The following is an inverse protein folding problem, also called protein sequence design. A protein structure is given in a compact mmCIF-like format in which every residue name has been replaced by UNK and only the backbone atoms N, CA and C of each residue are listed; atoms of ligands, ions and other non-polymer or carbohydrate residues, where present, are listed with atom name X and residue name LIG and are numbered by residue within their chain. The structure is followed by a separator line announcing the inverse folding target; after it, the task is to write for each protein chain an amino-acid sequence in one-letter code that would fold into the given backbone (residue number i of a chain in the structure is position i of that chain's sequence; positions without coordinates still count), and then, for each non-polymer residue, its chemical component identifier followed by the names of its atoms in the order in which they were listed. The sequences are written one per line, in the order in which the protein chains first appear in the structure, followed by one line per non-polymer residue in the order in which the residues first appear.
data_IF_303981989531
#
_entry.id   IF_303981989531
#
_cell.length_a   1.000
_cell.length_b   1.000
_cell.length_c   1.000
_cell.angle_alpha   90.00
_cell.angle_beta   90.00
_cell.angle_gamma   90.00
#
_symmetry.space_group_name_H-M   'P 1'
#
loop_
_entity.id
_entity.type
_entity.pdbx_description
1 polymer ?
#
# COMPACT_ATOMS: atom_id res chain seq x y z
N UNK A 1 19.39 3.54 -37.42
CA UNK A 1 20.13 3.23 -36.63
C UNK A 1 18.78 2.65 -35.85
N UNK A 2 18.93 1.12 -35.84
CA UNK A 2 17.50 0.41 -34.79
C UNK A 2 17.01 0.87 -34.17
N UNK A 3 15.31 1.71 -34.03
CA UNK A 3 14.73 1.67 -32.80
C UNK A 3 14.48 0.40 -32.09
N UNK A 4 15.07 -0.20 -31.64
CA UNK A 4 14.93 -1.58 -30.99
C UNK A 4 14.67 -1.08 -29.96
N UNK A 5 13.21 -1.84 -29.29
CA UNK A 5 12.69 -0.77 -28.23
C UNK A 5 12.52 -1.48 -26.82
N UNK A 6 14.01 -2.50 -26.91
CA UNK A 6 14.40 -3.44 -25.89
C UNK A 6 16.07 -2.71 -25.99
N UNK A 7 16.43 -1.85 -26.02
CA UNK A 7 17.34 -1.31 -26.16
C UNK A 7 17.37 0.10 -25.39
N UNK A 8 16.33 0.47 -25.31
CA UNK A 8 16.56 1.65 -24.30
C UNK A 8 15.98 1.33 -23.05
N UNK A 9 16.75 1.76 -21.83
CA UNK A 9 16.21 0.84 -20.53
C UNK A 9 15.69 1.52 -19.77
N UNK A 10 15.25 3.06 -20.59
CA UNK A 10 13.66 3.70 -20.07
C UNK A 10 12.24 3.68 -20.93
N UNK A 11 12.37 2.53 -21.98
CA UNK A 11 11.45 2.48 -22.54
C UNK A 11 9.97 1.41 -22.01
N UNK A 12 8.95 1.23 -21.95
CA UNK A 12 8.24 0.68 -21.71
C UNK A 12 8.30 -1.01 -22.20
N UNK A 13 8.96 -0.96 -23.08
CA UNK A 13 8.82 -2.84 -23.37
C UNK A 13 10.03 -3.45 -22.75
N UNK A 14 11.13 -2.78 -22.45
CA UNK A 14 12.65 -2.94 -21.90
C UNK A 14 11.73 -3.22 -19.99
N UNK A 15 10.86 -2.10 -19.40
CA UNK A 15 10.60 -2.30 -18.48
C UNK A 15 9.43 -3.58 -17.95
N UNK A 16 9.09 -3.75 -19.11
CA UNK A 16 7.87 -5.15 -18.91
C UNK A 16 8.76 -6.56 -19.13
N UNK A 17 9.82 -6.31 -19.75
CA UNK A 17 10.52 -7.41 -20.18
C UNK A 17 11.38 -7.47 -18.55
N UNK A 18 12.00 -6.36 -18.33
CA UNK A 18 12.55 -6.29 -17.10
C UNK A 18 11.79 -7.12 -15.91
N UNK A 19 10.88 -6.34 -15.69
CA UNK A 19 8.97 -7.22 -14.88
C UNK A 19 9.08 -8.73 -14.86
N UNK A 20 8.90 -8.99 -16.29
CA UNK A 20 9.05 -10.33 -16.46
C UNK A 20 9.99 -11.17 -15.93
N UNK A 21 10.83 -10.48 -16.05
CA UNK A 21 12.14 -11.81 -15.61
C UNK A 21 12.54 -11.81 -14.15
N UNK A 22 11.88 -10.73 -13.69
CA UNK A 22 11.97 -10.47 -11.97
C UNK A 22 11.18 -11.19 -11.55
N UNK A 23 10.08 -11.60 -12.47
CA UNK A 23 8.71 -12.31 -11.60
C UNK A 23 9.06 -13.64 -11.81
N UNK A 24 10.20 -14.37 -13.15
CA UNK A 24 10.23 -15.43 -13.16
C UNK A 24 11.77 -15.70 -12.50
N UNK A 25 12.84 -15.13 -11.99
CA UNK A 25 13.65 -15.27 -11.28
C UNK A 25 12.89 -15.64 -9.68
N UNK A 26 12.11 -14.85 -8.97
CA UNK A 26 11.22 -15.12 -8.09
C UNK A 26 10.64 -16.55 -7.86
N UNK A 27 10.35 -17.01 -8.70
CA UNK A 27 9.54 -18.46 -9.26
C UNK A 27 10.38 -19.06 -9.00
N UNK A 28 12.03 -19.21 -9.71
CA UNK A 28 12.49 -20.31 -9.73
C UNK A 28 13.19 -20.39 -8.10
N UNK A 29 13.17 -18.61 -7.56
CA UNK A 29 13.76 -19.45 -6.12
C UNK A 29 12.80 -20.04 -5.41
N UNK A 30 11.80 -19.93 -5.45
CA UNK A 30 10.54 -20.67 -4.67
C UNK A 30 10.78 -22.12 -5.16
N UNK A 31 11.32 -22.50 -6.36
CA UNK A 31 11.66 -23.91 -6.72
C UNK A 31 12.93 -24.52 -5.30
N UNK A 32 13.89 -23.30 -5.39
CA UNK A 32 15.29 -24.22 -4.16
C UNK A 32 14.46 -24.43 -3.36
N UNK A 33 13.61 -23.49 -2.84
CA UNK A 33 12.93 -23.32 -1.25
C UNK A 33 12.05 -24.83 -1.34
N UNK A 34 11.38 -24.89 -2.26
CA UNK A 34 10.51 -26.75 -2.01
C UNK A 34 11.52 -27.95 -2.40
N UNK A 35 12.54 -27.97 -3.09
CA UNK A 35 13.33 -28.45 -3.36
C UNK A 35 13.90 -29.10 -2.23
N UNK A 36 14.14 -28.26 -1.17
CA UNK A 36 15.34 -27.79 -0.01
C UNK A 36 14.37 -29.04 0.97
N UNK A 37 12.88 -28.48 1.14
CA UNK A 37 12.25 -29.07 1.51
C UNK A 37 11.72 -30.40 1.27
N UNK A 38 11.83 -30.98 0.50
CA UNK A 38 11.66 -32.15 -0.29
C UNK A 38 13.29 -32.96 -0.23
N UNK A 39 14.01 -32.53 0.04
CA UNK A 39 15.49 -33.41 0.34
C UNK A 39 15.69 -33.60 1.58
N UNK A 40 15.20 -32.83 3.02
CA UNK A 40 15.16 -32.57 4.37
C UNK A 40 13.93 -33.73 5.25
N UNK A 41 13.40 -34.16 3.90
CA UNK A 41 11.69 -34.95 4.23
C UNK A 41 10.69 -34.37 4.68
N UNK A 42 11.00 -32.86 4.66
CA UNK A 42 10.10 -32.19 6.21
C UNK A 42 8.85 -31.59 4.91
N UNK A 43 8.66 -31.61 3.59
CA UNK A 43 7.76 -30.85 2.64
C UNK A 43 6.36 -31.47 3.20
N UNK A 44 6.08 -32.79 3.44
CA UNK A 44 4.67 -33.30 3.84
C UNK A 44 4.21 -32.88 5.01
N UNK A 45 5.21 -32.49 5.84
CA UNK A 45 4.64 -31.89 7.50
C UNK A 45 4.65 -30.05 7.24
N UNK A 46 5.07 -29.40 6.16
CA UNK A 46 4.94 -27.96 5.81
C UNK A 46 4.06 -27.67 5.41
N UNK A 47 2.90 -26.27 6.05
CA UNK A 47 2.43 -25.33 4.80
C UNK A 47 3.31 -24.37 4.46
N UNK A 48 3.08 -24.16 2.76
CA UNK A 48 3.84 -23.45 2.08
C UNK A 48 2.60 -22.56 1.69
N UNK A 49 3.47 -21.25 1.97
CA UNK A 49 1.97 -19.81 2.10
C UNK A 49 2.51 -19.11 0.77
N UNK A 50 2.98 -18.93 0.03
CA UNK A 50 2.60 -17.74 -1.55
C UNK A 50 2.08 -16.76 -1.50
N UNK A 51 2.36 -15.72 -0.96
CA UNK A 51 1.28 -14.40 -1.19
C UNK A 51 2.07 -13.45 -1.43
N UNK A 52 1.36 -11.91 -1.62
CA UNK A 52 2.01 -10.70 -1.85
C UNK A 52 1.38 -9.88 -0.79
N UNK A 53 2.47 -8.71 -0.84
CA UNK A 53 2.01 -7.41 0.78
C UNK A 53 0.48 -6.72 -0.06
N UNK A 54 0.91 -6.28 -1.58
CA UNK A 54 -0.56 -5.76 -1.89
C UNK A 54 -0.33 -5.67 -3.38
N UNK A 55 -1.36 -5.49 -3.77
CA UNK A 55 -1.58 -5.07 -5.63
C UNK A 55 -0.09 -4.71 -6.47
N UNK A 56 -0.11 -4.86 -7.33
CA UNK A 56 0.67 -4.92 -8.33
C UNK A 56 1.12 -3.31 -8.75
N UNK A 57 2.39 -3.08 -8.61
CA UNK A 57 2.52 -1.50 -9.07
C UNK A 57 2.96 -1.32 -10.47
N UNK A 58 2.75 -2.26 -11.21
CA UNK A 58 3.09 -2.60 -12.79
C UNK A 58 1.72 -2.52 -13.53
N UNK A 59 0.83 -1.52 -13.16
CA UNK A 59 -0.51 -1.91 -13.41
C UNK A 59 -0.67 -1.44 -14.73
N UNK A 60 -1.51 -1.42 -15.96
CA UNK A 60 -1.57 -1.16 -17.07
C UNK A 60 -2.55 0.40 -17.08
N UNK A 61 -2.22 0.92 -18.10
CA UNK A 61 -2.61 2.48 -18.11
C UNK A 61 -3.52 2.27 -19.50
N UNK A 62 -5.09 1.95 -19.19
CA UNK A 62 -6.25 2.53 -20.38
C UNK A 62 -7.11 3.19 -20.15
N UNK A 63 -7.80 4.18 -21.43
CA UNK A 63 -8.49 5.20 -21.59
C UNK A 63 -9.50 4.58 -20.94
N UNK A 64 -10.53 4.80 -20.07
CA UNK A 64 -11.98 4.72 -20.12
C UNK A 64 -12.86 6.02 -19.33
N UNK A 65 -13.90 6.26 -20.62
CA UNK A 65 -14.65 7.43 -19.97
C UNK A 65 -13.74 8.82 -19.94
N UNK A 66 -12.93 8.58 -21.35
CA UNK A 66 -12.22 9.74 -21.31
C UNK A 66 -10.77 10.25 -20.34
N UNK A 67 -10.87 9.36 -19.46
CA UNK A 67 -9.45 9.14 -18.26
C UNK A 67 -8.58 8.37 -18.36
N UNK A 68 -7.26 8.72 -18.16
CA UNK A 68 -6.46 6.97 -17.83
C UNK A 68 -6.48 6.52 -16.72
N UNK A 69 -6.68 5.55 -16.30
CA UNK A 69 -7.04 4.61 -15.19
C UNK A 69 -6.16 3.07 -15.24
N UNK A 70 -5.67 3.13 -14.03
CA UNK A 70 -4.97 1.74 -13.94
C UNK A 70 -5.47 0.39 -13.83
N UNK A 71 -5.65 -0.56 -14.26
CA UNK A 71 -5.79 -1.85 -14.11
C UNK A 71 -4.55 -2.80 -13.73
N UNK A 72 -4.77 -3.69 -12.57
CA UNK A 72 -3.96 -5.28 -12.91
C UNK A 72 -5.02 -6.03 -13.00
N UNK A 73 -4.85 -6.64 -14.44
CA UNK A 73 -5.91 -7.14 -15.23
C UNK A 73 -6.92 -7.10 -15.67
N UNK A 74 -8.50 -7.34 -15.48
CA UNK A 74 -9.33 -6.77 -14.98
C UNK A 74 -9.53 -5.75 -13.79
N UNK A 75 -9.11 -5.64 -12.48
CA UNK A 75 -9.47 -5.43 -11.37
C UNK A 75 -8.81 -3.50 -11.10
N UNK A 76 -9.69 -3.50 -10.78
CA UNK A 76 -9.27 -1.57 -10.76
C UNK A 76 -8.08 -1.22 -10.03
N UNK A 77 -7.42 -0.48 -10.41
CA UNK A 77 -5.99 0.57 -9.82
C UNK A 77 -5.49 -0.60 -9.64
N UNK A 78 -4.24 -0.63 -8.70
CA UNK A 78 -3.24 -1.18 -8.06
C UNK A 78 -2.79 -0.82 -6.86
N UNK A 79 -1.15 -0.86 -6.89
CA UNK A 79 -0.56 -0.72 -5.35
C UNK A 79 -0.69 0.88 -4.97
N UNK A 80 -1.37 1.41 -3.96
CA UNK A 80 -1.62 2.28 -3.43
C UNK A 80 -3.29 2.99 -3.17
N UNK A 81 -3.90 1.81 -3.39
CA UNK A 81 -5.18 1.75 -4.12
C UNK A 81 -6.16 0.84 -3.16
N UNK A 82 -7.52 1.68 -2.73
CA UNK A 82 -8.07 0.15 -1.76
C UNK A 82 -9.37 -0.67 -2.92
N UNK A 83 -9.35 0.13 -4.25
CA UNK A 83 -9.89 -1.15 -4.83
C UNK A 83 -9.27 -2.28 -5.34
N UNK A 84 -10.22 -3.52 -5.53
CA UNK A 84 -9.59 -4.59 -5.35
C UNK A 84 -8.22 -4.83 -6.80
N UNK A 85 -7.79 -3.93 -7.03
CA UNK A 85 -6.49 -3.86 -8.10
C UNK A 85 -5.33 -4.15 -6.99
N UNK A 86 -5.67 -3.18 -5.84
CA UNK A 86 -4.59 -2.94 -5.23
C UNK A 86 -4.56 -3.51 -3.80
N UNK A 87 -5.60 -4.44 -3.29
CA UNK A 87 -5.65 -5.47 -2.00
C UNK A 87 -5.81 -6.60 -2.20
N UNK A 88 -6.64 -7.30 -3.51
CA UNK A 88 -6.24 -8.61 -3.99
C UNK A 88 -5.24 -8.79 -4.72
N UNK A 89 -4.74 -9.76 -4.03
CA UNK A 89 -3.31 -10.37 -4.37
C UNK A 89 -3.17 -11.95 -4.91
N UNK A 90 -2.45 -12.20 -5.14
CA UNK A 90 -2.74 -13.60 -5.51
C UNK A 90 -1.77 -14.62 -4.15
N UNK A 91 -2.81 -15.78 -3.92
CA UNK A 91 -2.33 -16.79 -2.67
C UNK A 91 -2.53 -17.86 -3.25
N UNK A 92 -1.46 -18.73 -3.07
CA UNK A 92 -1.25 -20.23 -2.80
C UNK A 92 -1.05 -20.63 -1.91
N UNK A 93 -1.74 -21.91 -1.40
CA UNK A 93 -0.92 -22.44 0.08
C UNK A 93 -1.37 -23.73 -0.66
N UNK A 94 -0.30 -24.79 0.16
CA UNK A 94 -0.09 -26.06 -0.06
C UNK A 94 0.38 -26.55 1.38
N UNK A 95 -0.24 -27.81 1.81
CA UNK A 95 0.22 -28.31 2.77
C UNK A 95 -0.84 -29.49 3.46
N UNK A 96 -0.48 -29.89 5.05
CA UNK A 96 -1.53 -31.31 5.33
C UNK A 96 -2.77 -30.92 5.07
N UNK A 97 -3.35 -31.53 4.95
CA UNK A 97 -4.74 -31.38 4.41
C UNK A 97 -5.46 -30.25 3.83
N UNK A 98 -4.96 -30.31 2.94
CA UNK A 98 -5.51 -29.04 1.58
C UNK A 98 -5.14 -30.19 0.00
N UNK A 99 -6.60 -30.16 -0.23
CA UNK A 99 -6.80 -30.76 -1.26
C UNK A 99 -5.86 -30.38 -2.84
N UNK A 100 -5.03 -30.77 -3.12
CA UNK A 100 -4.18 -30.41 -4.27
C UNK A 100 -4.76 -30.25 -5.47
N UNK A 101 -4.61 -29.62 -6.07
CA UNK A 101 -5.25 -28.50 -7.26
C UNK A 101 -6.30 -27.95 -6.72
N UNK A 102 -7.33 -27.79 -5.50
CA UNK A 102 -8.47 -27.01 -5.58
C UNK A 102 -7.97 -25.47 -5.34
N UNK A 103 -9.33 -24.76 -5.53
CA UNK A 103 -9.49 -23.38 -5.42
C UNK A 103 -10.59 -22.98 -4.45
N UNK A 104 -10.34 -22.11 -3.63
CA UNK A 104 -11.28 -21.13 -2.24
C UNK A 104 -11.67 -19.77 -2.76
N UNK A 105 -12.62 -19.08 -3.07
CA UNK A 105 -13.36 -18.67 -2.70
C UNK A 105 -14.01 -17.71 -1.42
N UNK A 106 -13.57 -18.27 -0.60
CA UNK A 106 -13.56 -17.73 0.72
C UNK A 106 -12.57 -16.47 0.95
N UNK A 107 -13.49 -15.47 1.38
CA UNK A 107 -12.59 -14.43 1.59
C UNK A 107 -11.59 -14.30 3.01
N UNK A 108 -9.76 -14.06 2.20
CA UNK A 108 -9.17 -13.93 3.61
C UNK A 108 -8.44 -12.78 3.52
N UNK A 109 -7.80 -12.59 4.48
CA UNK A 109 -6.86 -11.06 4.48
C UNK A 109 -5.94 -11.53 5.29
N UNK A 110 -4.31 -11.07 5.27
CA UNK A 110 -3.21 -11.45 5.62
C UNK A 110 -3.36 -11.66 7.35
N UNK A 111 -4.08 -10.50 7.96
CA UNK A 111 -4.30 -10.88 9.52
C UNK A 111 -5.03 -11.76 9.67
N UNK A 112 -5.46 -12.71 9.38
CA UNK A 112 -5.53 -14.14 9.14
C UNK A 112 -4.85 -15.12 9.63
N UNK A 113 -3.75 -14.62 9.51
CA UNK A 113 -2.93 -15.45 9.08
C UNK A 113 -1.76 -16.28 10.58
N UNK A 114 -1.76 -15.00 11.77
CA UNK A 114 -1.35 -14.86 12.96
C UNK A 114 -2.21 -16.09 13.35
N UNK A 115 -3.66 -15.94 13.35
CA UNK A 115 -4.62 -16.77 14.21
C UNK A 115 -4.49 -18.50 13.70
N UNK A 116 -4.36 -17.97 12.22
CA UNK A 116 -4.00 -19.59 11.34
C UNK A 116 -2.42 -20.51 11.86
N UNK A 117 -1.55 -19.53 12.29
CA UNK A 117 -0.27 -20.24 12.74
C UNK A 117 -0.93 -20.68 14.06
N UNK A 118 -1.08 -19.41 15.29
CA UNK A 118 -1.02 -20.44 15.89
C UNK A 118 -2.50 -21.52 16.34
N UNK A 119 -3.56 -21.55 15.73
CA UNK A 119 -3.75 -23.02 15.64
C UNK A 119 -3.56 -23.98 14.93
N UNK A 120 -2.42 -23.91 13.68
CA UNK A 120 -1.99 -24.96 13.27
C UNK A 120 -0.08 -25.37 14.00
N UNK A 121 0.10 -24.89 14.70
CA UNK A 121 0.93 -24.45 15.92
C UNK A 121 0.64 -26.15 16.82
N UNK A 122 -1.01 -26.32 17.26
CA UNK A 122 -1.39 -26.76 18.24
C UNK A 122 -1.16 -26.49 19.96
N UNK A 123 -0.75 -24.65 19.81
CA UNK A 123 -0.61 -23.82 21.36
C UNK A 123 -2.08 -23.81 21.67
N UNK A 124 -2.09 -24.22 22.84
CA UNK A 124 -3.24 -24.40 23.61
C UNK A 124 -3.41 -22.41 24.61
N UNK A 125 -2.31 -21.88 24.10
CA UNK A 125 -2.13 -20.43 25.27
C UNK A 125 -2.89 -19.95 24.51
N UNK A 126 -3.79 -18.67 25.22
CA UNK A 126 -4.85 -17.85 24.61
C UNK A 126 -4.01 -16.66 23.39
N UNK A 127 -4.78 -16.78 22.78
CA UNK A 127 -4.35 -15.38 21.99
C UNK A 127 -4.52 -14.25 22.83
N UNK A 128 -4.23 -12.96 22.33
CA UNK A 128 -4.80 -11.63 22.74
C UNK A 128 -6.07 -11.32 22.65
N UNK A 129 -6.88 -10.52 23.06
CA UNK A 129 -8.05 -10.78 22.67
C UNK A 129 -8.40 -9.24 21.41
N UNK A 130 -7.61 -8.52 21.26
CA UNK A 130 -7.47 -7.86 20.20
C UNK A 130 -6.62 -8.04 18.75
N UNK A 131 -6.42 -9.56 18.62
CA UNK A 131 -5.91 -10.12 17.11
C UNK A 131 -7.37 -10.24 16.69
N UNK A 132 -7.69 -9.18 15.29
CA UNK A 132 -8.90 -9.54 14.38
C UNK A 132 -9.23 -10.52 13.50
N UNK A 133 -7.91 -10.71 13.61
CA UNK A 133 -8.02 -12.40 12.25
C UNK A 133 -8.99 -13.68 12.93
N UNK A 134 -8.96 -14.36 12.14
CA UNK A 134 -9.48 -15.52 12.12
C UNK A 134 -8.92 -16.72 11.34
N UNK A 135 -8.86 -18.34 12.50
CA UNK A 135 -7.60 -19.06 11.41
C UNK A 135 -8.85 -19.85 10.42
N UNK A 136 -7.97 -19.52 9.55
CA UNK A 136 -7.98 -20.82 7.99
C UNK A 136 -8.14 -21.80 8.32
N UNK A 137 -7.61 -22.43 9.42
CA UNK A 137 -7.66 -23.75 9.02
C UNK A 137 -8.55 -24.90 8.77
N UNK A 138 -10.12 -24.44 8.74
CA UNK A 138 -11.71 -24.56 8.30
C UNK A 138 -11.05 -24.87 6.58
N UNK A 139 -11.09 -23.09 6.21
CA UNK A 139 -11.13 -22.91 4.98
C UNK A 139 -10.21 -23.55 4.02
N UNK A 140 -9.22 -24.29 4.66
CA UNK A 140 -8.01 -25.58 4.03
C UNK A 140 -8.30 -26.81 4.21
N UNK A 141 -9.41 -27.21 5.27
CA UNK A 141 -10.06 -28.78 4.58
C UNK A 141 -10.64 -28.88 4.41
N UNK A 142 -11.77 -27.55 4.06
CA UNK A 142 -12.98 -27.74 3.46
C UNK A 142 -13.33 -26.74 2.49
N UNK A 143 -12.25 -26.20 1.76
CA UNK A 143 -12.15 -25.23 0.79
C UNK A 143 -13.53 -24.29 1.14
N UNK A 144 -14.54 -23.98 -0.14
CA UNK A 144 -15.58 -23.35 -0.04
C UNK A 144 -16.49 -23.23 1.38
N UNK A 145 -16.54 -24.65 1.71
CA UNK A 145 -17.68 -24.90 3.14
C UNK A 145 -17.13 -24.16 4.23
N UNK A 146 -15.82 -24.18 4.44
CA UNK A 146 -14.82 -23.50 5.19
C UNK A 146 -15.26 -22.22 6.08
N UNK A 147 -15.38 -21.11 7.04
CA UNK A 147 -15.29 -20.67 7.46
C UNK A 147 -14.48 -19.96 8.44
N UNK A 148 -14.27 -18.57 8.58
CA UNK A 148 -13.35 -17.78 9.13
C UNK A 148 -13.82 -17.12 10.29
N UNK A 149 -13.58 -17.21 10.98
CA UNK A 149 -14.15 -16.29 12.40
C UNK A 149 -13.44 -15.49 13.12
N UNK A 150 -13.64 -14.40 12.75
CA UNK A 150 -12.87 -13.04 13.22
C UNK A 150 -13.39 -12.40 13.61
N UNK A 151 -12.71 -11.70 14.54
CA UNK A 151 -12.80 -10.60 15.92
C UNK A 151 -13.37 -9.48 15.37
N UNK A 152 -12.31 -9.16 14.06
CA UNK A 152 -12.99 -7.85 13.28
C UNK A 152 -14.37 -8.22 12.76
N UNK A 153 -15.48 -6.75 12.55
CA UNK A 153 -16.54 -7.42 11.99
C UNK A 153 -16.95 -7.36 10.50
N UNK A 154 -15.83 -7.29 10.10
CA UNK A 154 -15.26 -7.31 8.50
C UNK A 154 -14.35 -7.32 8.02
N UNK A 155 -13.80 -7.81 6.83
CA UNK A 155 -12.30 -6.90 6.33
C UNK A 155 -12.43 -5.96 6.29
N UNK A 156 -11.48 -4.76 6.97
CA UNK A 156 -11.47 -3.41 7.08
C UNK A 156 -9.93 -2.87 6.66
N UNK A 157 -9.94 -2.07 5.72
CA UNK A 157 -8.96 -1.26 5.11
C UNK A 157 -8.90 0.58 5.73
N UNK A 158 -8.01 0.65 6.09
CA UNK A 158 -8.44 2.02 6.88
C UNK A 158 -7.32 2.96 6.61
N UNK A 159 -7.39 3.51 5.39
CA UNK A 159 -6.20 4.09 4.57
C UNK A 159 -5.94 5.39 4.32
N UNK A 160 -5.66 6.19 5.89
CA UNK A 160 -5.39 7.60 6.29
C UNK A 160 -4.53 8.36 5.03
N UNK A 161 -4.02 7.78 4.19
CA UNK A 161 -2.54 8.84 3.22
C UNK A 161 -2.72 10.03 3.35
N UNK A 162 -1.57 10.68 2.95
CA UNK A 162 -1.27 12.21 3.12
C UNK A 162 -1.16 12.52 1.97
N UNK A 163 -0.68 11.73 0.95
CA UNK A 163 -0.22 11.74 -0.26
C UNK A 163 -0.88 10.87 -1.53
N UNK A 164 -2.06 10.19 -1.28
CA UNK A 164 -3.06 9.77 -1.99
C UNK A 164 -4.59 9.97 -1.57
N UNK A 165 -5.46 9.73 -2.62
CA UNK A 165 -7.18 9.70 -1.79
C UNK A 165 -7.33 9.18 -0.44
N UNK A 166 -7.38 9.44 0.57
CA UNK A 166 -7.54 8.68 2.48
C UNK A 166 -8.67 7.84 1.97
N UNK A 167 -9.04 6.54 1.97
CA UNK A 167 -10.32 5.83 2.25
C UNK A 167 -10.36 4.88 3.29
N UNK A 168 -11.79 5.01 3.69
CA UNK A 168 -11.74 3.54 4.52
C UNK A 168 -12.76 2.87 3.53
N UNK A 169 -12.63 1.27 4.00
CA UNK A 169 -13.41 0.48 3.38
C UNK A 169 -13.49 -0.79 4.50
N UNK A 170 -15.02 -1.99 3.96
CA UNK A 170 -15.55 -2.50 4.68
C UNK A 170 -15.77 -3.89 3.60
N UNK A 171 -15.44 -5.17 3.74
CA UNK A 171 -16.12 -6.08 2.89
C UNK A 171 -16.29 -6.75 4.23
N UNK A 172 -17.97 -6.94 3.95
CA UNK A 172 -18.89 -7.85 4.75
C UNK A 172 -20.34 -8.47 3.87
N UNK A 173 -19.91 -9.88 3.74
CA UNK A 173 -20.71 -10.77 2.84
C UNK A 173 -20.13 -10.44 1.21
N UNK A 174 -21.23 -10.25 0.43
CA UNK A 174 -20.89 -9.81 -0.88
C UNK A 174 -20.47 -8.49 -1.03
N UNK A 175 -20.70 -7.56 -0.14
CA UNK A 175 -20.77 -6.20 -0.51
C UNK A 175 -19.06 -5.93 0.23
N UNK A 176 -19.06 -4.97 -0.55
CA UNK A 176 -17.57 -3.83 0.03
C UNK A 176 -18.51 -2.09 -0.54
N UNK A 177 -18.30 -1.75 0.65
CA UNK A 177 -18.27 0.18 0.88
C UNK A 177 -17.05 0.77 0.89
N UNK A 178 -16.66 1.52 0.29
CA UNK A 178 -15.64 2.86 0.47
C UNK A 178 -16.30 3.78 0.82
N UNK A 179 -15.64 4.66 1.91
CA UNK A 179 -15.77 5.72 2.17
C UNK A 179 -14.75 6.91 1.56
N UNK A 180 -14.72 7.71 1.04
CA UNK A 180 -13.72 8.93 0.87
C UNK A 180 -13.38 9.97 1.72
N UNK A 181 -12.04 9.81 2.61
CA UNK A 181 -12.09 10.62 3.55
C UNK A 181 -12.39 12.35 3.59
N UNK A 182 -12.16 12.46 2.91
CA UNK A 182 -11.95 13.77 2.62
C UNK A 182 -13.17 14.36 2.05
N UNK A 183 -14.13 14.18 1.16
CA UNK A 183 -15.45 14.22 0.49
C UNK A 183 -16.62 13.57 1.44
N UNK A 184 -16.53 12.58 2.35
CA UNK A 184 -17.60 11.97 2.77
C UNK A 184 -17.85 11.37 1.79
N UNK A 185 -18.39 11.17 0.42
CA UNK A 185 -18.36 10.32 -0.40
C UNK A 185 -18.43 9.01 -0.24
N UNK A 186 -19.07 7.88 -1.10
CA UNK A 186 -19.50 6.33 -0.38
C UNK A 186 -19.59 5.96 -1.99
N UNK A 187 -18.78 4.69 -1.84
CA UNK A 187 -18.82 3.66 -2.92
C UNK A 187 -19.50 2.62 -2.71
N UNK A 188 -20.41 1.57 -2.83
CA UNK A 188 -20.75 0.30 -2.46
C UNK A 188 -20.63 -0.35 -3.67
N UNK A 189 -20.16 -1.45 -3.67
CA UNK A 189 -19.96 -2.79 -4.95
C UNK A 189 -20.25 -3.73 -4.29
N UNK A 190 -20.76 -4.85 -5.02
CA UNK A 190 -20.87 -6.21 -4.90
C UNK A 190 -20.14 -6.99 -5.37
N UNK A 191 -19.30 -7.50 -4.85
CA UNK A 191 -18.09 -8.18 -5.14
C UNK A 191 -18.00 -9.33 -5.96
N UNK A 192 -19.45 -9.99 -5.45
CA UNK A 192 -19.95 -11.46 -6.03
C UNK A 192 -20.10 -11.47 -7.29
N UNK A 193 -21.00 -10.54 -7.77
CA UNK A 193 -21.20 -10.30 -9.36
C UNK A 193 -20.39 -9.09 -10.21
N UNK A 194 -19.66 -8.38 -9.27
CA UNK A 194 -19.06 -7.02 -9.90
C UNK A 194 -18.16 -7.14 -8.90
N UNK A 195 -16.82 -7.94 -9.58
CA UNK A 195 -15.60 -7.99 -8.72
C UNK A 195 -14.62 -6.83 -9.65
N UNK A 196 -14.97 -6.14 -9.89
CA UNK A 196 -14.48 -5.72 -10.90
C UNK A 196 -14.64 -3.78 -10.54
N UNK A 197 -15.47 -3.54 -9.20
CA UNK A 197 -16.15 -2.39 -9.13
C UNK A 197 -16.33 -1.23 -9.94
N UNK A 198 -17.31 -2.09 -11.10
CA UNK A 198 -18.08 -0.54 -12.21
C UNK A 198 -19.08 -0.51 -11.89
N UNK A 199 -19.92 -0.68 -11.26
CA UNK A 199 -21.21 -0.33 -10.90
C UNK A 199 -20.98 0.23 -9.33
N UNK A 200 -21.19 1.67 -9.30
CA UNK A 200 -21.37 2.25 -7.85
C UNK A 200 -22.70 2.11 -7.50
N UNK A 201 -22.84 0.91 -6.74
CA UNK A 201 -24.71 0.81 -5.74
C UNK A 201 -25.27 1.96 -4.60
N UNK A 202 -24.18 2.88 -4.72
CA UNK A 202 -24.42 3.80 -2.89
C UNK A 202 -25.97 4.53 -3.63
N UNK A 203 -25.94 4.96 -4.14
CA UNK A 203 -27.42 5.57 -4.38
C UNK A 203 -28.72 4.64 -4.37
N UNK A 204 -28.58 3.86 -5.18
CA UNK A 204 -29.43 2.52 -5.41
C UNK A 204 -29.35 1.83 -3.98
N UNK A 205 -28.67 1.74 -2.62
CA UNK A 205 -28.83 1.13 -1.72
C UNK A 205 -28.15 1.67 -0.66
N UNK A 206 -28.84 3.03 0.19
CA UNK A 206 -28.23 4.00 0.44
C UNK A 206 -28.43 3.21 2.17
N UNK A 207 -29.40 2.23 2.75
CA UNK A 207 -29.95 1.51 4.21
C UNK A 207 -28.24 0.56 4.09
N UNK A 208 -27.79 0.27 3.11
CA UNK A 208 -26.56 -1.23 3.01
C UNK A 208 -25.34 0.21 3.12
N UNK A 209 -25.56 1.09 2.91
CA UNK A 209 -24.47 2.07 2.82
C UNK A 209 -24.30 2.68 4.56
N UNK A 210 -25.21 2.87 5.20
CA UNK A 210 -25.37 3.00 6.28
C UNK A 210 -25.33 2.29 7.47
N UNK A 211 -25.92 1.23 7.19
CA UNK A 211 -25.16 -0.53 8.27
C UNK A 211 -23.72 -0.38 7.76
N UNK A 212 -23.04 -0.59 7.08
CA UNK A 212 -21.29 -1.13 6.88
C UNK A 212 -20.80 0.34 6.93
N UNK A 213 -21.26 1.26 6.72
CA UNK A 213 -20.45 2.70 7.32
C UNK A 213 -20.00 2.81 8.79
N UNK A 214 -21.21 2.45 9.63
CA UNK A 214 -21.30 2.32 11.01
C UNK A 214 -20.61 1.33 11.09
N UNK A 215 -20.92 0.12 11.04
CA UNK A 215 -19.86 -0.88 11.17
C UNK A 215 -18.51 -0.83 11.00
N UNK A 216 -17.80 0.09 9.71
CA UNK A 216 -16.55 0.36 9.71
C UNK A 216 -16.22 1.35 10.72
N UNK A 217 -17.01 2.60 10.50
CA UNK A 217 -16.59 3.93 11.86
C UNK A 217 -16.04 3.59 13.14
N UNK A 218 -17.49 2.68 13.80
CA UNK A 218 -17.94 2.06 14.83
C UNK A 218 -16.19 1.12 15.34
N UNK A 219 -15.35 0.42 14.40
CA UNK A 219 -14.61 -0.84 14.34
C UNK A 219 -13.24 0.56 14.44
N UNK A 220 -13.08 1.06 13.74
CA UNK A 220 -11.85 1.96 13.55
C UNK A 220 -11.74 2.84 14.80
N UNK A 221 -12.88 3.78 14.93
CA UNK A 221 -12.80 4.34 16.40
C UNK A 221 -12.23 3.19 17.71
N UNK A 222 -12.82 1.72 17.78
CA UNK A 222 -12.97 0.93 18.70
C UNK A 222 -11.42 0.77 18.51
N UNK A 223 -10.34 0.63 17.73
CA UNK A 223 -9.17 0.05 17.65
C UNK A 223 -8.08 1.36 17.32
N UNK A 224 -8.68 2.47 17.49
CA UNK A 224 -7.85 4.15 17.28
C UNK A 224 -7.40 3.97 15.96
N UNK A 225 -7.92 3.80 15.08
CA UNK A 225 -7.52 3.24 13.53
C UNK A 225 -7.19 4.98 13.35
N UNK A 226 -6.60 5.86 14.07
CA UNK A 226 -6.46 7.05 13.59
C UNK A 226 -7.36 7.96 12.65
N UNK A 227 -6.81 8.91 11.82
CA UNK A 227 -7.33 10.09 10.85
C UNK A 227 -6.08 10.51 9.63
N UNK A 228 -7.04 10.88 8.91
CA UNK A 228 -5.90 11.84 7.98
C UNK A 228 -5.35 12.76 8.23
N UNK A 229 -5.97 13.38 9.05
CA UNK A 229 -5.50 14.84 9.56
C UNK A 229 -4.22 14.61 10.83
N UNK A 230 -4.37 13.59 11.61
CA UNK A 230 -2.96 13.12 12.23
C UNK A 230 -2.21 12.34 11.20
N UNK A 231 -2.43 12.01 10.06
CA UNK A 231 -1.48 11.47 8.91
C UNK A 231 -0.66 12.65 8.49
N UNK A 232 -0.90 14.02 8.40
CA UNK A 232 -0.87 14.77 7.79
C UNK A 232 0.29 15.56 8.62
N UNK A 233 -0.46 15.77 9.75
CA UNK A 233 0.37 16.24 11.29
C UNK A 233 1.92 16.06 11.59
N UNK A 234 1.34 14.21 11.60
CA UNK A 234 2.79 13.61 11.50
C UNK A 234 3.74 13.63 10.58
N UNK A 235 3.22 13.95 9.52
CA UNK A 235 3.66 14.18 7.90
C UNK A 235 5.00 15.22 7.85
N UNK A 236 4.19 16.46 8.37
CA UNK A 236 4.57 17.79 8.51
C UNK A 236 5.83 17.61 9.55
N UNK A 237 5.75 17.29 10.68
CA UNK A 237 6.63 17.40 12.52
C UNK A 237 7.88 16.37 11.24
N UNK A 238 8.01 15.38 10.61
CA UNK A 238 8.74 14.90 10.28
C UNK A 238 9.64 15.48 8.90
N UNK A 239 9.09 16.61 7.91
CA UNK A 239 9.71 16.91 7.23
C UNK A 239 10.01 18.26 8.19
N UNK A 240 10.20 18.63 9.51
CA UNK A 240 10.64 19.69 9.93
C UNK A 240 11.59 18.86 10.78
N UNK A 241 11.38 17.81 11.23
CA UNK A 241 12.78 16.81 11.88
C UNK A 241 13.80 16.73 11.01
N UNK A 242 13.69 16.37 9.46
CA UNK A 242 14.59 16.19 8.46
C UNK A 242 15.01 17.83 8.63
N UNK A 243 14.42 18.62 8.21
CA UNK A 243 15.23 19.51 7.76
C UNK A 243 15.84 20.29 9.05
N UNK A 244 15.88 19.84 10.10
CA UNK A 244 16.29 20.57 11.22
C UNK A 244 17.79 19.48 11.51
N UNK A 245 17.66 18.35 10.92
CA UNK A 245 18.64 17.33 10.29
C UNK A 245 19.87 17.02 9.62
N UNK A 246 19.47 18.33 8.51
CA UNK A 246 19.82 18.98 7.25
C UNK A 246 20.82 20.14 7.47
N UNK A 247 20.10 21.04 8.83
CA UNK A 247 20.95 22.18 8.60
C UNK A 247 22.17 21.75 9.94
N UNK A 248 21.82 20.55 11.17
CA UNK A 248 22.64 20.33 11.97
C UNK A 248 23.69 19.58 11.44
N UNK A 249 23.36 18.65 10.32
CA UNK A 249 24.64 18.12 9.31
C UNK A 249 25.67 19.06 8.65
N UNK A 250 24.66 20.20 8.00
CA UNK A 250 25.51 21.34 7.61
C UNK A 250 25.98 22.39 8.70
N UNK A 251 25.73 22.30 9.47
CA UNK A 251 26.90 23.07 11.02
C UNK A 251 27.98 21.83 11.04
N UNK A 252 27.97 20.66 11.07
CA UNK A 252 28.95 20.03 11.60
C UNK A 252 29.87 20.05 10.19
N UNK A 253 29.56 19.70 9.21
CA UNK A 253 30.48 19.95 7.63
C UNK A 253 31.00 20.85 7.79
N UNK A 254 30.26 22.28 7.95
CA UNK A 254 30.97 23.91 8.03
C UNK A 254 32.16 23.64 9.15
N UNK A 255 31.74 23.25 10.26
CA UNK A 255 32.78 23.36 11.38
C UNK A 255 34.22 22.69 11.05
N UNK A 256 33.89 21.22 10.37
CA UNK A 256 35.13 20.46 9.91
C UNK A 256 35.38 21.00 8.97
N UNK A 257 35.34 21.77 7.97
CA UNK A 257 35.43 22.71 7.15
C UNK A 257 36.53 23.98 7.64
N UNK A 258 36.04 24.62 8.33
CA UNK A 258 36.71 25.80 9.21
C UNK A 258 38.11 25.06 9.48
N UNK A 259 38.11 23.95 10.17
CA UNK A 259 39.15 23.68 10.35
C UNK A 259 40.44 22.83 9.70
N UNK A 260 39.77 22.92 8.35
CA UNK A 260 40.62 22.02 7.52
C UNK A 260 41.52 23.66 6.54
N UNK A 261 41.47 24.98 6.98
CA UNK A 261 41.60 26.13 6.41
C UNK A 261 42.31 26.07 4.84
N UNK A 262 41.32 25.43 4.32
CA UNK A 262 41.71 25.53 2.51
C UNK A 262 41.27 26.69 1.95
N UNK A 263 42.19 26.91 0.51
CA UNK A 263 42.18 27.84 0.02
C UNK A 263 41.10 28.28 -0.45
N UNK A 264 40.18 27.32 -0.71
CA UNK A 264 38.78 26.76 -1.64
C UNK A 264 37.49 26.80 -0.57
N UNK A 265 37.63 27.25 0.72
CA UNK A 265 37.01 27.02 1.81
C UNK A 265 35.19 27.92 1.16
N UNK A 266 35.28 29.37 0.26
CA UNK A 266 34.19 29.53 0.08
C UNK A 266 33.28 29.11 -0.63
N UNK A 267 33.91 28.55 -2.27
CA UNK A 267 33.67 27.38 -2.88
C UNK A 267 32.75 26.09 -1.93
N UNK A 268 33.45 25.24 -1.41
CA UNK A 268 33.12 24.17 -0.68
C UNK A 268 31.81 24.68 0.29
N UNK A 269 32.46 26.18 1.37
CA UNK A 269 31.13 26.39 1.91
C UNK A 269 29.97 26.69 0.95
N UNK A 270 30.06 27.18 0.05
CA UNK A 270 28.84 27.54 -0.95
C UNK A 270 27.82 26.31 -1.68
N UNK A 271 28.77 25.21 -1.93
CA UNK A 271 27.92 23.56 -2.50
C UNK A 271 27.60 23.25 -1.02
N UNK A 272 27.91 23.54 -0.08
CA UNK A 272 27.40 22.99 1.22
C UNK A 272 26.00 23.29 1.21
N UNK A 273 26.14 24.70 1.06
CA UNK A 273 24.92 25.11 1.46
C UNK A 273 23.37 25.20 -0.04
N UNK A 274 24.02 24.99 -0.78
CA UNK A 274 23.13 24.55 -1.85
C UNK A 274 23.10 23.39 -1.61
N UNK A 275 23.70 22.35 -1.29
CA UNK A 275 22.76 21.32 -0.82
C UNK A 275 21.80 21.24 0.05
N UNK A 276 22.35 21.75 1.25
CA UNK A 276 21.32 22.34 2.15
C UNK A 276 20.28 22.70 1.70
N UNK A 277 20.12 23.83 1.12
CA UNK A 277 19.06 24.54 0.52
C UNK A 277 17.99 23.62 -0.35
N UNK A 278 18.75 22.85 -1.29
CA UNK A 278 17.97 21.36 -2.12
C UNK A 278 17.12 20.63 -1.54
N UNK A 279 17.52 20.30 0.22
CA UNK A 279 17.70 19.32 0.80
C UNK A 279 15.68 19.99 1.66
N UNK A 280 15.94 21.43 2.17
CA UNK A 280 14.98 22.06 2.66
C UNK A 280 14.29 22.31 1.55
N UNK A 281 14.11 22.91 0.56
CA UNK A 281 13.48 22.55 -0.52
C UNK A 281 12.52 21.56 -1.16
N UNK A 282 13.11 20.69 -0.66
CA UNK A 282 12.23 19.26 -1.17
C UNK A 282 11.29 19.11 -0.09
N UNK A 283 11.86 19.07 1.37
CA UNK A 283 11.15 19.50 2.16
C UNK A 283 9.72 20.04 2.81
N UNK A 284 9.87 21.34 1.88
CA UNK A 284 9.03 22.23 1.90
C UNK A 284 7.96 21.56 0.64
N UNK A 285 8.45 21.25 -0.41
CA UNK A 285 7.45 20.80 -1.58
C UNK A 285 6.37 19.64 -1.06
N UNK A 286 7.45 18.41 -0.17
CA UNK A 286 6.62 17.27 0.54
C UNK A 286 5.71 17.59 1.34
N UNK A 287 5.63 19.03 2.04
CA UNK A 287 4.50 19.46 2.76
C UNK A 287 3.22 20.04 2.06
N UNK A 288 3.89 21.00 0.78
CA UNK A 288 2.61 21.41 0.30
C UNK A 288 2.11 20.30 -0.85
N UNK A 289 2.83 18.86 -1.04
CA UNK A 289 1.74 17.82 -1.82
C UNK A 289 1.07 17.40 -0.75
N UNK A 290 1.05 17.27 1.03
CA UNK A 290 -0.05 17.05 1.52
C UNK A 290 -1.07 17.93 1.52
N UNK A 291 -0.67 19.03 1.73
CA UNK A 291 -1.29 20.25 1.35
C UNK A 291 -2.50 20.34 0.06
N UNK A 292 -2.06 20.47 -0.87
CA UNK A 292 -3.07 20.10 -2.24
C UNK A 292 -3.97 19.01 -2.19
N UNK A 293 -3.24 17.83 -1.01
CA UNK A 293 -3.80 16.23 -1.25
C UNK A 293 -5.16 16.72 -0.80
N UNK A 294 -4.75 17.34 0.46
CA UNK A 294 -6.02 17.55 1.62
C UNK A 294 -7.21 18.10 1.22
N UNK A 295 -7.14 18.73 0.15
CA UNK A 295 -8.21 19.46 -0.40
C UNK A 295 -8.90 18.73 -2.02
N UNK A 296 -8.41 17.32 -1.90
CA UNK A 296 -8.79 16.71 -3.24
C UNK A 296 -9.92 15.79 -3.07
N UNK A 297 -10.90 15.51 -3.60
CA UNK A 297 -11.88 14.70 -3.65
C UNK A 297 -11.68 13.69 -5.00
N UNK A 298 -10.74 13.12 -5.50
CA UNK A 298 -10.64 12.11 -6.55
C UNK A 298 -10.52 10.87 -5.84
N UNK A 299 -10.79 10.01 -6.55
CA UNK A 299 -11.02 8.93 -6.05
C UNK A 299 -9.39 7.72 -6.51
N UNK A 300 -8.67 8.48 -7.50
CA UNK A 300 -7.69 8.27 -8.24
C UNK A 300 -6.09 8.95 -7.60
N UNK A 301 -5.33 8.44 -7.52
CA UNK A 301 -4.09 9.33 -7.93
C UNK A 301 -4.22 10.31 -9.09
N UNK A 302 -3.56 11.43 -8.79
CA UNK A 302 -3.39 12.64 -10.13
C UNK A 302 -1.69 13.18 -10.26
N UNK A 303 -1.83 14.35 -10.49
CA UNK A 303 -0.92 15.21 -11.31
C UNK A 303 -0.32 16.17 -9.64
N UNK A 304 -0.57 15.75 -8.83
CA UNK A 304 -0.68 17.13 -7.51
C UNK A 304 1.15 17.87 -7.57
N UNK A 305 1.89 17.47 -8.17
CA UNK A 305 3.48 17.60 -7.93
C UNK A 305 3.49 19.16 -8.14
N UNK A 306 2.90 19.17 -9.56
CA UNK A 306 3.46 20.59 -10.23
C UNK A 306 2.71 22.08 -9.11
N UNK A 307 1.60 21.64 -8.79
CA UNK A 307 1.16 22.88 -7.80
C UNK A 307 1.89 22.46 -6.30
N UNK A 308 2.04 21.63 -5.76
CA UNK A 308 2.83 21.50 -4.42
C UNK A 308 4.37 22.52 -4.93
N UNK A 309 4.92 21.79 -6.32
CA UNK A 309 6.49 22.42 -6.16
C UNK A 309 6.04 24.04 -6.64
N UNK A 310 5.15 24.65 -7.32
CA UNK A 310 4.78 26.16 -7.31
C UNK A 310 5.02 26.49 -5.92
N UNK A 311 3.47 26.05 -5.00
CA UNK A 311 3.22 26.71 -4.01
C UNK A 311 4.78 27.05 -2.83
N UNK A 312 5.35 25.57 -3.23
CA UNK A 312 6.90 25.60 -1.92
C UNK A 312 7.95 26.73 -2.57
N UNK A 313 7.82 26.68 -4.21
CA UNK A 313 8.48 28.29 -4.33
C UNK A 313 8.27 29.57 -3.80
N UNK A 314 6.96 30.03 -3.35
CA UNK A 314 6.38 30.77 -2.78
C UNK A 314 7.16 31.03 -1.03
N UNK A 315 6.38 30.36 -0.76
CA UNK A 315 6.84 30.27 0.67
C UNK A 315 8.33 29.07 1.36
N UNK A 316 9.18 28.91 0.46
CA UNK A 316 10.77 28.51 0.38
C UNK A 316 11.35 29.97 0.58
N UNK A 317 11.94 30.37 2.01
CA UNK A 317 13.23 30.85 2.11
C UNK A 317 14.28 30.38 2.06
N UNK A 318 15.18 31.11 1.37
CA UNK A 318 16.68 29.81 1.41
C UNK A 318 17.09 30.52 2.32
N UNK A 319 17.95 28.92 3.49
CA UNK A 319 18.69 29.49 4.43
C UNK A 319 19.90 30.31 4.29
N UNK A 320 20.09 31.31 5.13
CA UNK A 320 21.68 32.13 4.96
C UNK A 320 21.79 31.99 6.48
N UNK A 321 23.21 32.14 6.51
CA UNK A 321 24.29 32.01 7.98
C UNK A 321 24.26 33.19 8.40
#
# INVERSE_FOLDING_TARGET
MTDNPIVNPKGEANKKITYAAMVEEMDLTLVDVLDALEQTGELDNTYVIFTSDNGGGHSEKRKVDGEIRRFNGPLQEGKRSIFEGGIRVPTVISGPGIKAGSQCDVPIVQWDFLPTFHDLSGSEAPMPPNVDGGSLRQVFKKGNKGKVKRVAPGIIHHYTCHYHPPISSIIRGDYKLMRHLNSNEFKLFNLKNDYREEKNLAAEMPEKVRELDEICRNYVKKVDGGTAEQVRQAHHKLMDHFSQQSIDGYRKKLAVLKEQNLPDFEDQKAALLKVLNQNLFKNVVNKEKTNVHRTLYSWREGPEIKDAEKNARIKFVEFSE
#
